data_IF_949736037800
#
_entry.id   IF_949736037800
#
_cell.length_a   1.000
_cell.length_b   1.000
_cell.length_c   1.000
_cell.angle_alpha   90.00
_cell.angle_beta   90.00
_cell.angle_gamma   90.00
#
_symmetry.space_group_name_H-M   'P 1'
#
loop_
_entity.id
_entity.type
_entity.pdbx_description
1 polymer ?
#
# COMPACT_ATOMS: atom_id res chain seq x y z
N UNK A 1 -18.51 -10.48 9.56
CA UNK A 1 -16.91 -11.29 9.49
C UNK A 1 -15.93 -9.96 8.53
N UNK A 2 -15.11 -9.42 9.62
CA UNK A 2 -14.60 -8.35 8.68
C UNK A 2 -13.80 -8.82 6.87
N UNK A 3 -13.71 -9.47 6.59
CA UNK A 3 -13.39 -10.61 5.80
C UNK A 3 -13.96 -9.98 4.62
N UNK A 4 -15.34 -9.89 4.61
CA UNK A 4 -16.67 -9.89 3.56
C UNK A 4 -16.79 -8.14 2.84
N UNK A 5 -15.68 -7.32 3.25
CA UNK A 5 -15.47 -6.16 2.58
C UNK A 5 -14.39 -5.85 1.37
N UNK A 6 -14.90 -5.72 0.21
CA UNK A 6 -13.66 -5.99 -0.30
C UNK A 6 -12.40 -4.59 -0.26
N UNK A 7 -12.32 -4.08 1.21
CA UNK A 7 -11.23 -3.20 1.44
C UNK A 7 -10.10 -3.85 0.83
N UNK A 8 -9.78 -5.46 1.46
CA UNK A 8 -8.42 -5.76 1.64
C UNK A 8 -7.59 -5.68 0.22
N UNK A 9 -6.80 -4.97 0.54
CA UNK A 9 -6.37 -4.10 -0.83
C UNK A 9 -6.78 -3.19 -1.05
N UNK A 10 -7.17 -2.07 -0.14
CA UNK A 10 -7.06 -0.56 -1.01
C UNK A 10 -6.51 0.17 -0.14
N UNK A 11 -5.95 1.25 -1.02
CA UNK A 11 -4.58 1.93 -0.06
C UNK A 11 -5.38 2.96 0.78
N UNK A 12 -4.92 3.03 2.70
CA UNK A 12 -5.49 4.14 3.08
C UNK A 12 -5.08 5.81 2.68
N UNK A 13 -4.22 5.53 1.82
CA UNK A 13 -3.65 7.04 1.03
C UNK A 13 -3.84 7.76 0.18
N UNK A 14 -4.42 7.00 -0.90
CA UNK A 14 -4.93 7.30 -2.03
C UNK A 14 -6.19 6.41 -2.34
N UNK A 15 -6.93 5.73 -1.51
CA UNK A 15 -7.65 5.01 -2.01
C UNK A 15 -8.37 3.93 -2.82
N UNK A 16 -7.06 3.72 -3.51
CA UNK A 16 -6.51 2.73 -4.86
C UNK A 16 -6.42 1.16 -4.34
N UNK A 17 -6.76 0.56 -5.55
CA UNK A 17 -6.71 -0.77 -5.33
C UNK A 17 -5.31 -1.69 -5.11
N UNK A 18 -4.81 -1.76 -3.93
CA UNK A 18 -3.20 -2.83 -3.76
C UNK A 18 -3.66 -3.93 -4.25
N UNK A 19 -2.50 -4.22 -5.26
CA UNK A 19 -2.84 -5.91 -5.33
C UNK A 19 -2.86 -7.23 -4.79
N UNK A 20 -3.40 -7.85 -4.62
CA UNK A 20 -3.26 -9.01 -3.42
C UNK A 20 -2.14 -9.84 -3.72
N UNK A 21 -0.72 -9.57 -4.84
CA UNK A 21 0.22 -10.46 -4.38
C UNK A 21 0.93 -9.52 -3.81
N UNK A 22 0.62 -7.84 -3.53
CA UNK A 22 1.50 -7.21 -2.77
C UNK A 22 1.24 -7.51 -1.14
N UNK A 23 -0.20 -8.14 -0.94
CA UNK A 23 -0.11 -8.35 0.44
C UNK A 23 -0.68 -9.99 1.02
N UNK A 24 -0.19 -10.52 0.02
CA UNK A 24 0.44 -11.92 0.33
C UNK A 24 1.63 -11.81 0.51
N UNK A 25 2.55 -10.87 -0.19
CA UNK A 25 4.03 -10.82 0.18
C UNK A 25 4.47 -9.91 1.38
N UNK A 26 3.61 -8.94 1.96
CA UNK A 26 3.46 -8.01 2.94
C UNK A 26 1.31 -7.60 3.24
N UNK A 27 1.27 -8.52 4.14
CA UNK A 27 0.18 -8.57 5.09
C UNK A 27 -0.43 -7.60 5.90
N UNK A 28 0.97 -6.58 6.09
CA UNK A 28 0.57 -5.80 6.83
C UNK A 28 0.84 -4.13 6.09
N UNK A 29 0.89 -4.71 4.90
CA UNK A 29 0.72 -2.79 3.99
C UNK A 29 -0.39 -2.32 3.52
N UNK A 30 -0.81 -1.14 4.27
CA UNK A 30 -2.19 -0.69 3.97
C UNK A 30 -1.82 0.42 2.83
N UNK A 31 -1.00 0.52 2.45
CA UNK A 31 -0.42 0.63 1.28
C UNK A 31 -0.41 0.87 -0.10
N UNK A 32 -0.42 1.27 -1.04
CA UNK A 32 -0.62 0.69 -2.15
C UNK A 32 0.72 0.73 -2.39
N UNK A 33 1.56 0.36 -4.25
CA UNK A 33 2.64 0.50 -4.25
C UNK A 33 3.10 1.75 -5.01
N UNK A 34 2.35 2.55 -5.50
CA UNK A 34 2.43 3.44 -5.84
C UNK A 34 3.11 4.94 -4.22
N UNK A 35 2.30 4.90 -3.58
CA UNK A 35 2.16 5.26 -2.35
C UNK A 35 3.65 4.83 -1.56
N UNK A 36 4.16 3.86 -1.66
CA UNK A 36 5.32 3.14 -1.11
C UNK A 36 6.14 3.48 -2.18
N UNK A 37 6.39 3.73 -3.24
CA UNK A 37 7.27 4.21 -4.12
C UNK A 37 7.68 5.79 -3.88
N UNK A 38 6.96 6.60 -3.85
CA UNK A 38 6.28 7.92 -3.88
C UNK A 38 7.59 8.10 -2.45
N UNK A 39 7.00 7.67 -1.15
CA UNK A 39 7.78 7.42 -0.07
C UNK A 39 9.41 6.99 0.02
N UNK A 40 9.32 6.09 -0.57
CA UNK A 40 10.53 5.67 -1.00
C UNK A 40 11.64 6.60 -2.01
N UNK A 41 10.95 6.90 -3.10
CA UNK A 41 11.60 8.06 -3.85
C UNK A 41 11.65 9.69 -3.43
N UNK A 42 10.43 9.89 -2.17
CA UNK A 42 10.87 11.17 -1.59
C UNK A 42 11.79 11.10 -0.47
N UNK A 43 12.37 9.79 0.34
CA UNK A 43 13.05 9.25 0.84
C UNK A 43 14.90 9.60 0.63
N UNK A 44 15.01 8.89 -0.57
CA UNK A 44 16.27 9.48 -1.82
C UNK A 44 16.83 10.88 -2.07
N UNK A 45 15.26 11.00 -2.20
CA UNK A 45 15.37 13.03 -3.17
C UNK A 45 15.62 14.18 -1.52
N UNK A 46 15.28 13.40 -0.61
CA UNK A 46 15.24 14.32 0.74
C UNK A 46 16.23 13.97 2.09
N UNK A 47 17.19 13.23 1.29
CA UNK A 47 18.96 12.71 2.00
C UNK A 47 19.26 13.95 2.99
N UNK A 48 18.56 12.56 3.79
CA UNK A 48 19.31 13.09 5.14
C UNK A 48 20.44 12.47 5.63
#
# INVERSE_FOLDING_TARGET
ARIEEGTFGICEMCGENISIQRLKARPVTNFCITCKNKMEALEETIGM
#
